data_IF_152747306999
#
_entry.id   IF_152747306999
#
_cell.length_a   1.000
_cell.length_b   1.000
_cell.length_c   1.000
_cell.angle_alpha   90.00
_cell.angle_beta   90.00
_cell.angle_gamma   90.00
#
_symmetry.space_group_name_H-M   'P 1'
#
loop_
_entity.id
_entity.type
_entity.pdbx_description
1 polymer ?
#
# COMPACT_ATOMS: atom_id res chain seq x y z
N UNK A 1 -24.47 -12.03 -17.46
CA UNK A 1 -24.82 -13.78 -16.83
C UNK A 1 -24.07 -14.22 -18.39
N UNK A 2 -22.66 -15.06 -17.63
CA UNK A 2 -22.23 -16.29 -17.03
C UNK A 2 -21.40 -15.90 -15.86
N UNK A 3 -21.04 -16.50 -14.68
CA UNK A 3 -20.33 -16.79 -13.88
C UNK A 3 -20.12 -17.98 -14.51
N UNK A 4 -18.59 -18.79 -14.96
CA UNK A 4 -18.41 -20.01 -14.66
C UNK A 4 -16.98 -20.11 -15.43
N UNK A 5 -16.25 -19.90 -15.05
CA UNK A 5 -14.81 -19.86 -15.90
C UNK A 5 -14.16 -21.07 -14.82
N UNK A 6 -13.98 -22.17 -15.04
CA UNK A 6 -13.01 -23.12 -14.30
C UNK A 6 -11.78 -22.33 -13.61
N UNK A 7 -11.34 -22.89 -11.95
CA UNK A 7 -10.59 -21.96 -11.79
C UNK A 7 -8.90 -22.62 -12.25
N UNK A 8 -8.88 -23.02 -12.59
CA UNK A 8 -7.51 -23.80 -13.63
C UNK A 8 -7.42 -23.45 -14.65
N UNK A 9 -8.03 -22.54 -15.70
CA UNK A 9 -7.69 -21.94 -16.54
C UNK A 9 -7.44 -20.70 -16.90
N UNK A 10 -6.30 -20.22 -15.72
CA UNK A 10 -5.71 -19.09 -15.92
C UNK A 10 -4.60 -19.20 -16.78
N UNK A 11 -4.60 -19.95 -17.67
CA UNK A 11 -3.03 -19.91 -18.38
C UNK A 11 -2.90 -18.78 -19.22
N UNK A 12 -2.35 -17.85 -19.09
CA UNK A 12 -1.85 -17.07 -19.99
C UNK A 12 -2.55 -15.48 -20.05
N UNK A 13 -3.16 -14.87 -19.19
CA UNK A 13 -3.87 -13.38 -19.30
C UNK A 13 -2.54 -12.67 -18.64
N UNK A 14 -1.92 -11.71 -19.80
CA UNK A 14 -0.93 -11.16 -19.51
C UNK A 14 -1.44 -10.05 -18.17
N UNK A 15 -0.94 -9.78 -17.06
CA UNK A 15 -1.95 -8.69 -16.26
C UNK A 15 -1.24 -7.19 -17.05
N UNK A 16 -1.69 -6.48 -16.75
CA UNK A 16 -1.71 -5.35 -16.52
C UNK A 16 -1.39 -4.27 -15.58
N UNK A 17 -0.46 -3.14 -15.46
CA UNK A 17 -0.27 -2.69 -13.85
C UNK A 17 -2.28 -2.00 -13.95
N UNK A 18 -3.01 -1.38 -14.21
CA UNK A 18 -4.12 -0.94 -14.30
C UNK A 18 -5.41 -1.94 -13.45
N UNK A 19 -5.16 -3.39 -13.92
CA UNK A 19 -5.51 -4.37 -13.27
C UNK A 19 -5.62 -4.19 -11.64
N UNK A 20 -7.08 -4.72 -11.07
CA UNK A 20 -7.22 -4.39 -9.36
C UNK A 20 -6.43 -5.60 -8.22
N UNK A 21 -6.40 -6.46 -9.29
CA UNK A 21 -5.14 -7.40 -8.44
C UNK A 21 -4.14 -6.97 -8.20
N UNK A 22 -3.75 -5.93 -8.79
CA UNK A 22 -1.70 -5.27 -8.98
C UNK A 22 -1.85 -4.47 -7.47
N UNK A 23 -0.48 -4.40 -6.91
CA UNK A 23 -0.45 -3.54 -6.33
C UNK A 23 0.31 -2.53 -6.47
N UNK A 24 -0.93 -1.45 -6.71
CA UNK A 24 -0.63 -0.35 -6.94
C UNK A 24 0.34 0.59 -6.19
N UNK A 25 0.46 0.35 -4.87
CA UNK A 25 1.31 1.14 -3.98
C UNK A 25 2.86 0.70 -4.44
N UNK A 26 2.95 -0.28 -4.48
CA UNK A 26 4.41 -1.17 -5.26
C UNK A 26 4.89 -0.24 -6.35
N UNK A 27 3.91 -0.52 -7.14
CA UNK A 27 3.63 0.77 -8.59
C UNK A 27 4.47 2.12 -8.37
N UNK A 28 4.15 2.55 -6.98
CA UNK A 28 4.46 4.01 -6.89
C UNK A 28 5.55 4.20 -5.90
N UNK A 29 6.29 3.33 -5.57
CA UNK A 29 8.02 2.64 -5.13
C UNK A 29 7.64 1.78 -3.99
N UNK A 30 6.49 1.82 -3.05
CA UNK A 30 6.79 0.90 -2.03
C UNK A 30 5.31 0.00 -1.53
N UNK A 31 5.18 -1.04 -1.05
CA UNK A 31 3.69 -1.33 -0.45
C UNK A 31 3.80 -1.09 0.98
N UNK A 32 3.45 -0.06 1.81
CA UNK A 32 2.94 -0.23 3.39
C UNK A 32 2.86 -1.41 3.61
N UNK A 33 1.68 -2.23 3.21
CA UNK A 33 1.57 -3.70 3.53
C UNK A 33 2.32 -4.53 3.52
N UNK A 34 2.92 -4.71 2.59
CA UNK A 34 4.40 -5.32 2.52
C UNK A 34 5.40 -5.15 3.14
N UNK A 35 5.66 -3.88 3.42
CA UNK A 35 6.85 -3.43 4.58
C UNK A 35 6.34 -3.72 6.32
N UNK A 36 4.99 -3.41 6.84
CA UNK A 36 5.08 -3.96 7.91
C UNK A 36 4.45 -5.08 8.03
N UNK A 37 4.76 -6.23 7.08
CA UNK A 37 3.91 -7.44 7.69
C UNK A 37 4.80 -7.99 8.67
N UNK A 38 4.29 -8.58 9.94
CA UNK A 38 4.62 -9.20 10.53
C UNK A 38 4.71 -8.48 11.81
N UNK A 39 5.02 -7.29 11.66
CA UNK A 39 5.07 -5.89 12.39
C UNK A 39 4.06 -5.95 13.31
N UNK A 40 4.20 -5.07 14.64
CA UNK A 40 3.57 -4.50 15.79
C UNK A 40 2.21 -3.48 14.68
N UNK A 41 2.79 -3.13 13.36
CA UNK A 41 2.35 -2.00 12.31
C UNK A 41 1.61 -2.78 11.66
N UNK A 42 1.49 -4.15 11.45
CA UNK A 42 1.10 -4.83 9.94
C UNK A 42 -0.67 -4.62 9.98
N UNK A 43 -1.02 -4.35 8.75
CA UNK A 43 -2.36 -3.59 8.18
C UNK A 43 -3.20 -4.70 7.73
N UNK A 44 -2.68 -5.87 8.30
CA UNK A 44 -3.85 -7.13 8.12
C UNK A 44 -3.54 -8.01 6.55
N UNK A 45 -4.30 -8.98 6.19
CA UNK A 45 -4.08 -9.47 5.00
C UNK A 45 -4.30 -8.69 4.08
N UNK A 46 -3.33 -8.91 2.57
CA UNK A 46 -2.75 -7.90 1.29
C UNK A 46 -2.78 -9.02 0.52
N UNK A 47 -3.35 -8.87 -0.51
CA UNK A 47 -3.64 -10.15 -1.80
C UNK A 47 -3.19 -9.33 -2.71
N UNK A 48 -2.62 -8.38 -3.14
CA UNK A 48 -2.24 -7.57 -3.92
C UNK A 48 -0.81 -7.97 -4.10
N UNK A 49 -0.40 -8.38 -6.09
CA UNK A 49 0.50 -9.02 -6.43
C UNK A 49 0.97 -7.80 -7.10
N UNK A 50 2.48 -7.93 -6.50
CA UNK A 50 3.74 -7.58 -7.21
C UNK A 50 4.27 -7.81 -8.58
N UNK A 51 4.02 -7.21 -9.52
CA UNK A 51 4.31 -7.49 -11.06
C UNK A 51 5.60 -6.93 -11.59
N UNK A 52 6.54 -7.36 -11.91
CA UNK A 52 7.71 -6.82 -12.45
C UNK A 52 7.44 -6.12 -13.65
N UNK A 53 6.74 -6.83 -14.40
CA UNK A 53 6.30 -5.96 -15.92
C UNK A 53 5.45 -5.38 -15.80
N UNK A 54 4.38 -5.46 -15.10
CA UNK A 54 3.81 -4.16 -14.34
C UNK A 54 4.43 -2.64 -13.94
N UNK A 55 6.06 -3.16 -12.80
CA UNK A 55 6.41 -2.41 -12.48
C UNK A 55 7.02 -1.34 -13.53
N UNK A 56 7.60 -1.64 -14.62
CA UNK A 56 8.50 -1.12 -15.90
C UNK A 56 7.62 -0.83 -16.68
N UNK A 57 6.16 -1.59 -16.94
CA UNK A 57 5.61 -0.56 -17.61
C UNK A 57 4.85 0.60 -17.31
N UNK A 58 4.82 0.86 -15.57
CA UNK A 58 4.44 1.39 -15.25
C UNK A 58 5.83 3.17 -14.72
N UNK A 59 6.56 2.37 -14.90
CA UNK A 59 7.99 3.00 -14.82
C UNK A 59 8.81 4.09 -16.35
N UNK A 60 8.22 3.29 -17.22
CA UNK A 60 8.21 3.65 -18.58
C UNK A 60 7.26 4.97 -18.60
N UNK A 61 5.94 5.15 -18.13
CA UNK A 61 5.06 6.16 -18.10
C UNK A 61 5.63 7.53 -18.09
N UNK A 62 5.24 8.79 -18.43
CA UNK A 62 5.65 10.17 -18.60
C UNK A 62 4.76 10.61 -17.31
N UNK A 63 5.29 11.50 -16.15
CA UNK A 63 4.87 12.32 -15.30
C UNK A 63 3.27 12.34 -15.13
N UNK A 64 2.74 13.20 -15.89
CA UNK A 64 1.30 13.59 -16.84
C UNK A 64 0.33 12.12 -16.77
N UNK A 65 0.84 11.21 -17.09
CA UNK A 65 0.29 10.14 -17.23
C UNK A 65 0.06 8.80 -16.18
N UNK A 66 1.32 9.00 -15.01
CA UNK A 66 1.09 8.42 -13.42
C UNK A 66 -0.01 9.74 -12.93
N UNK A 67 0.23 10.86 -12.79
CA UNK A 67 -0.89 11.87 -11.98
C UNK A 67 -2.22 11.62 -12.79
N UNK A 68 -2.06 11.53 -13.93
CA UNK A 68 -3.62 10.82 -14.28
C UNK A 68 -4.50 9.90 -13.86
N UNK A 69 -3.75 8.31 -13.62
CA UNK A 69 -4.35 7.62 -12.83
C UNK A 69 -4.10 7.76 -11.30
N UNK A 70 -3.63 8.82 -10.51
CA UNK A 70 -3.86 9.06 -9.39
C UNK A 70 -3.34 8.35 -8.15
N UNK A 71 -2.30 6.93 -8.50
CA UNK A 71 -1.89 6.21 -7.77
C UNK A 71 -0.85 6.72 -6.60
N UNK A 72 0.15 7.73 -7.08
CA UNK A 72 1.12 8.55 -6.32
C UNK A 72 0.34 8.89 -5.21
N UNK A 73 -0.78 9.76 -5.71
CA UNK A 73 -1.53 10.32 -4.54
C UNK A 73 -2.10 9.80 -3.79
N UNK A 74 -2.65 8.64 -4.24
CA UNK A 74 -3.32 7.55 -3.02
C UNK A 74 -2.15 6.72 -2.10
N UNK A 75 -0.97 6.56 -2.40
CA UNK A 75 0.58 6.37 -2.12
C UNK A 75 0.71 7.89 -0.81
N UNK A 76 0.60 8.79 -0.87
CA UNK A 76 0.77 9.86 -0.75
C UNK A 76 0.17 10.25 0.39
N UNK A 77 -1.17 10.07 0.19
CA UNK A 77 -2.56 10.04 1.52
C UNK A 77 -2.97 9.20 2.33
N UNK A 78 -2.07 7.80 2.12
CA UNK A 78 -1.76 6.82 3.30
C UNK A 78 -0.85 7.11 3.99
N UNK A 79 0.49 7.79 3.62
CA UNK A 79 1.60 7.72 4.20
C UNK A 79 1.51 8.86 5.06
N UNK A 80 0.89 9.31 4.59
CA UNK A 80 0.49 10.70 5.71
C UNK A 80 -0.42 10.38 6.65
N UNK A 81 -1.36 9.81 6.17
CA UNK A 81 -2.27 9.07 7.53
C UNK A 81 -1.63 8.04 8.70
N UNK A 82 -0.46 7.73 7.90
CA UNK A 82 0.21 6.73 9.02
C UNK A 82 1.51 7.76 9.77
N UNK A 83 1.72 8.63 9.37
CA UNK A 83 2.44 9.47 9.57
C UNK A 83 1.86 10.18 10.99
N UNK A 84 0.75 10.55 10.98
CA UNK A 84 -0.34 11.33 11.62
C UNK A 84 -0.86 10.49 12.51
N UNK A 85 -0.88 9.36 12.26
CA UNK A 85 -0.93 7.95 14.05
C UNK A 85 -0.11 7.71 14.51
N UNK A 86 0.91 7.78 13.61
CA UNK A 86 2.42 7.93 15.05
C UNK A 86 2.43 9.24 15.36
N UNK A 87 2.21 10.19 15.12
CA UNK A 87 2.52 11.61 15.76
C UNK A 87 1.60 11.38 16.88
N UNK A 88 0.49 11.22 16.80
CA UNK A 88 -0.68 11.06 18.12
C UNK A 88 -0.10 9.67 18.93
N UNK A 89 0.50 8.76 18.54
CA UNK A 89 0.92 7.91 19.33
C UNK A 89 2.31 8.55 20.16
N UNK A 90 3.10 9.52 19.67
CA UNK A 90 4.13 9.91 20.26
C UNK A 90 3.45 10.92 21.38
N UNK A 91 2.91 11.63 21.12
CA UNK A 91 1.94 12.48 22.04
C UNK A 91 1.35 11.68 23.18
N UNK A 92 0.80 10.35 23.01
CA UNK A 92 0.10 10.00 24.16
C UNK A 92 1.14 8.98 25.04
N UNK A 93 2.49 8.54 24.31
CA UNK A 93 3.29 8.40 25.54
C UNK A 93 4.06 9.24 26.14
N UNK A 94 4.52 10.48 25.54
CA UNK A 94 5.12 11.02 26.56
C UNK A 94 4.09 12.09 27.25
N UNK A 95 2.83 12.20 27.31
CA UNK A 95 2.18 12.34 28.28
C UNK A 95 2.37 11.85 29.13
N UNK A 96 1.70 10.18 29.04
CA UNK A 96 2.04 8.96 30.02
C UNK A 96 3.51 9.34 30.75
N UNK A 97 4.43 9.78 30.16
CA UNK A 97 5.90 9.58 30.65
C UNK A 97 6.39 10.57 31.60
N UNK A 98 5.05 11.67 30.97
CA UNK A 98 5.50 13.50 32.11
C UNK A 98 4.59 13.04 33.57
N UNK A 99 3.03 11.98 33.44
CA UNK A 99 2.21 11.49 34.25
C UNK A 99 3.20 10.78 35.65
N UNK A 100 3.65 9.59 35.04
CA UNK A 100 4.41 8.86 34.94
C UNK A 100 5.51 9.12 36.66
N UNK A 101 6.54 10.23 35.92
CA UNK A 101 7.46 11.02 36.28
C UNK A 101 6.88 12.00 37.53
N UNK A 102 5.71 12.63 37.43
CA UNK A 102 4.97 13.65 38.16
C UNK A 102 4.38 13.06 39.83
N UNK A 103 3.66 11.88 39.46
CA UNK A 103 3.15 11.15 40.26
C UNK A 103 3.96 9.46 41.24
N UNK A 104 5.37 9.33 40.47
CA UNK A 104 5.77 8.07 40.92
C UNK A 104 7.27 8.74 41.45
#
# INVERSE_FOLDING_TARGET
>A
KERDVPVDQRVNRVMKFTDDEIDKYWLCGLSPYLLFKNTKSDMGQWDKIQDEKCKEEWDALPQEKKDEHGYEYDLMVLLERMVGDLDKTILRNKDKLMQENQYG
#
